data_IF_887608136059
#
_entry.id   IF_887608136059
#
_cell.length_a   1.000
_cell.length_b   1.000
_cell.length_c   1.000
_cell.angle_alpha   90.00
_cell.angle_beta   90.00
_cell.angle_gamma   90.00
#
_symmetry.space_group_name_H-M   'P 1'
#
loop_
_entity.id
_entity.type
_entity.pdbx_description
1 polymer ?
#
# COMPACT_ATOMS: atom_id res chain seq x y z
N UNK A 1 5.54 3.12 17.55
CA UNK A 1 6.97 3.27 17.54
C UNK A 1 7.28 1.84 17.10
N UNK A 2 6.50 0.88 17.94
CA UNK A 2 6.73 -0.91 18.23
C UNK A 2 6.41 -1.14 16.63
N UNK A 3 5.67 -1.06 16.29
CA UNK A 3 5.96 -1.96 14.14
C UNK A 3 6.69 -0.96 13.65
N UNK A 4 7.52 0.20 14.12
CA UNK A 4 8.53 0.46 13.40
C UNK A 4 10.09 0.16 13.83
N UNK A 5 9.80 -0.10 14.88
CA UNK A 5 10.83 -1.67 15.75
C UNK A 5 11.20 -2.90 14.98
N UNK A 6 9.67 -3.43 14.89
CA UNK A 6 9.82 -4.74 14.00
C UNK A 6 10.10 -5.09 13.06
N UNK A 7 9.46 -3.97 11.64
CA UNK A 7 9.94 -4.35 10.54
C UNK A 7 11.39 -4.01 10.38
N UNK A 8 12.22 -2.58 11.33
CA UNK A 8 13.31 -2.20 11.15
C UNK A 8 14.65 -3.56 11.74
N UNK A 9 13.78 -4.31 12.34
CA UNK A 9 14.79 -5.37 12.35
C UNK A 9 14.50 -6.42 12.12
N UNK A 10 13.14 -7.25 10.94
CA UNK A 10 13.40 -7.98 10.14
C UNK A 10 14.17 -7.84 8.92
N UNK A 11 14.55 -6.09 7.69
CA UNK A 11 14.86 -6.67 7.03
C UNK A 11 16.85 -5.84 7.66
N UNK A 12 16.87 -5.86 9.04
CA UNK A 12 18.29 -5.91 9.40
C UNK A 12 18.73 -7.40 9.18
N UNK A 13 17.96 -8.43 9.96
CA UNK A 13 17.89 -9.54 10.00
C UNK A 13 18.54 -10.35 8.64
N UNK A 14 18.03 -9.62 7.54
CA UNK A 14 18.67 -10.68 5.87
C UNK A 14 19.93 -10.07 6.05
N UNK A 15 20.49 -11.54 5.31
CA UNK A 15 22.21 -11.41 4.55
C UNK A 15 22.00 -10.19 3.41
N UNK A 16 21.58 -8.89 3.48
CA UNK A 16 21.71 -8.36 2.18
C UNK A 16 23.27 -7.71 2.44
N UNK A 17 23.14 -7.71 0.86
CA UNK A 17 24.59 -6.98 0.61
C UNK A 17 24.28 -5.29 0.11
N UNK A 18 22.83 -4.85 -0.57
CA UNK A 18 22.34 -4.06 -0.90
C UNK A 18 21.92 -3.02 0.59
N UNK A 19 22.09 -4.00 1.62
CA UNK A 19 21.67 -2.72 2.74
C UNK A 19 22.84 -1.35 3.27
N UNK A 20 23.77 -1.35 2.36
CA UNK A 20 24.82 -0.39 2.42
C UNK A 20 24.42 0.10 1.23
N UNK A 21 23.88 0.18 0.62
CA UNK A 21 23.60 1.09 -0.80
C UNK A 21 22.35 1.75 -0.41
N UNK A 22 22.14 3.71 -0.90
CA UNK A 22 21.58 4.04 -0.51
C UNK A 22 19.98 4.24 -0.46
N UNK A 23 19.56 3.16 -1.62
CA UNK A 23 18.40 3.60 -1.92
C UNK A 23 17.59 2.53 -1.27
N UNK A 24 18.44 1.33 -0.88
CA UNK A 24 17.91 0.14 0.32
C UNK A 24 16.83 0.87 1.41
N UNK A 25 17.83 1.66 2.52
CA UNK A 25 16.89 2.31 3.08
C UNK A 25 16.02 3.79 3.20
N UNK A 26 15.78 4.10 1.42
CA UNK A 26 15.42 5.42 1.23
C UNK A 26 13.75 4.25 0.89
N UNK A 27 14.07 2.97 0.17
CA UNK A 27 12.70 1.98 0.17
C UNK A 27 11.99 1.79 1.57
N UNK A 28 12.69 1.46 2.55
CA UNK A 28 12.73 0.60 4.01
C UNK A 28 11.83 1.97 4.64
N UNK A 29 12.22 3.11 4.46
CA UNK A 29 11.77 4.61 4.97
C UNK A 29 10.59 4.52 4.50
N UNK A 30 10.65 4.62 2.88
CA UNK A 30 8.93 5.08 2.32
C UNK A 30 8.32 3.52 2.61
N UNK A 31 8.61 2.59 3.08
CA UNK A 31 7.54 1.15 3.11
C UNK A 31 7.21 1.62 4.58
N UNK A 32 7.75 2.17 5.74
CA UNK A 32 7.27 2.19 7.05
C UNK A 32 6.64 3.01 7.07
N UNK A 33 6.32 4.10 6.16
CA UNK A 33 5.23 5.28 5.99
C UNK A 33 4.26 4.88 5.18
N UNK A 34 3.95 4.53 4.02
CA UNK A 34 2.67 3.67 3.61
C UNK A 34 2.31 2.45 4.81
N UNK A 35 2.60 1.74 5.41
CA UNK A 35 2.41 0.96 6.34
C UNK A 35 1.28 1.49 7.41
N UNK A 36 1.64 3.08 7.94
CA UNK A 36 1.04 3.56 8.53
C UNK A 36 0.06 4.74 8.10
N UNK A 37 0.02 5.33 6.60
CA UNK A 37 -0.73 5.52 5.42
C UNK A 37 -1.94 4.53 5.52
N UNK A 38 -1.65 3.43 5.16
CA UNK A 38 -2.76 2.41 5.20
C UNK A 38 -4.09 2.33 5.72
N UNK A 39 -3.74 1.76 6.75
CA UNK A 39 -4.63 2.32 8.03
C UNK A 39 -5.65 3.58 8.78
N UNK A 40 -5.11 4.56 8.09
CA UNK A 40 -5.22 6.32 7.80
C UNK A 40 -6.59 6.03 7.07
N UNK A 41 -6.27 5.56 5.83
CA UNK A 41 -7.06 6.02 4.92
C UNK A 41 -7.95 4.93 4.76
N UNK A 42 -8.22 3.67 5.25
CA UNK A 42 -8.68 3.04 5.52
C UNK A 42 -10.14 3.17 7.05
N UNK A 43 -9.51 4.39 7.91
CA UNK A 43 -10.23 4.84 8.92
C UNK A 43 -10.94 6.14 8.26
N UNK A 44 -10.64 7.02 7.35
CA UNK A 44 -11.36 8.02 6.61
C UNK A 44 -12.81 7.52 5.89
N UNK A 45 -11.75 6.45 5.29
CA UNK A 45 -13.35 5.79 4.47
C UNK A 45 -14.25 4.99 5.35
N UNK A 46 -13.78 4.54 6.44
CA UNK A 46 -14.65 3.81 7.21
C UNK A 46 -15.63 5.03 8.23
N UNK A 47 -15.12 5.85 8.58
CA UNK A 47 -15.82 7.55 9.07
C UNK A 47 -16.50 8.37 8.32
N UNK A 48 -16.22 8.16 6.75
CA UNK A 48 -17.27 9.36 5.99
C UNK A 48 -17.80 8.43 5.41
N UNK A 49 -18.98 8.91 5.24
CA UNK A 49 -20.16 8.33 4.54
C UNK A 49 -19.99 9.29 3.20
N UNK A 50 -19.73 8.53 2.21
CA UNK A 50 -20.00 8.69 1.01
C UNK A 50 -20.88 9.49 0.24
N UNK A 51 -22.56 9.46 1.06
CA UNK A 51 -23.62 9.90 0.08
C UNK A 51 -23.43 11.64 0.95
N UNK A 52 -22.65 11.61 1.82
CA UNK A 52 -22.68 13.26 3.08
C UNK A 52 -21.58 13.84 2.32
N UNK A 53 -20.49 12.95 2.21
CA UNK A 53 -19.39 13.76 1.76
C UNK A 53 -18.43 13.02 1.06
N UNK A 54 -18.34 12.90 -0.16
CA UNK A 54 -18.13 11.78 -1.52
C UNK A 54 -16.70 12.21 -1.93
N UNK A 55 -16.14 13.73 -1.68
CA UNK A 55 -15.24 14.03 -2.09
C UNK A 55 -13.90 13.59 -1.32
N UNK A 56 -14.05 13.87 0.03
CA UNK A 56 -14.06 13.53 1.14
C UNK A 56 -13.40 11.93 1.27
N UNK A 57 -14.66 10.99 1.15
CA UNK A 57 -14.62 9.72 0.97
C UNK A 57 -13.85 8.99 -0.22
N UNK A 58 -14.10 9.68 -1.21
CA UNK A 58 -12.66 9.45 -2.64
C UNK A 58 -11.45 9.32 -2.58
N UNK A 59 -11.43 10.48 -1.54
CA UNK A 59 -10.09 10.85 -1.42
C UNK A 59 -8.96 10.42 -0.40
N UNK A 60 -10.11 9.56 0.47
CA UNK A 60 -9.68 8.49 1.56
C UNK A 60 -9.39 6.87 1.06
N UNK A 61 -9.93 6.51 0.32
CA UNK A 61 -10.44 5.79 -0.64
C UNK A 61 -8.99 5.39 -1.19
N UNK A 62 -9.03 6.62 -1.92
CA UNK A 62 -7.41 6.66 -2.86
C UNK A 62 -6.41 6.75 -2.28
N UNK A 63 -5.89 7.38 -1.27
CA UNK A 63 -4.76 7.55 0.01
C UNK A 63 -4.61 6.18 0.27
N UNK A 64 -5.62 5.21 0.42
CA UNK A 64 -5.88 3.67 0.90
C UNK A 64 -5.48 2.94 -0.09
N UNK A 65 -5.72 2.82 -0.85
CA UNK A 65 -5.72 1.98 -2.22
C UNK A 65 -4.39 2.13 -2.73
N UNK A 66 -4.02 3.53 -3.08
CA UNK A 66 -2.45 3.89 -3.28
C UNK A 66 -1.37 3.51 -2.23
N UNK A 67 -1.99 3.89 -0.66
CA UNK A 67 -0.48 3.28 -0.16
C UNK A 67 -0.27 1.36 0.01
N UNK A 68 -1.59 1.13 -0.26
CA UNK A 68 -2.12 -0.89 0.01
C UNK A 68 -0.98 -0.98 -0.90
N UNK A 69 -1.26 -0.82 -2.17
CA UNK A 69 -0.65 -1.57 -3.56
C UNK A 69 0.65 -1.15 -3.49
N UNK A 70 1.11 0.10 -3.20
CA UNK A 70 2.77 0.74 -2.93
C UNK A 70 3.60 -0.11 -1.70
N UNK A 71 2.78 -0.73 -0.72
CA UNK A 71 3.02 -1.33 0.65
C UNK A 71 3.53 -2.55 -0.31
N UNK A 72 2.56 -3.06 -0.84
CA UNK A 72 2.81 -4.56 -1.11
C UNK A 72 4.09 -4.18 -2.03
N UNK A 73 4.17 -4.18 -3.28
CA UNK A 73 5.33 -3.39 -3.59
C UNK A 73 6.73 -3.25 -3.10
N UNK A 74 6.94 -2.61 -2.27
CA UNK A 74 7.81 -2.21 -1.78
C UNK A 74 8.52 -2.94 -0.86
N UNK A 75 7.38 -4.01 -0.20
CA UNK A 75 7.46 -4.70 1.10
C UNK A 75 8.22 -6.04 0.16
N UNK A 76 7.94 -6.18 -1.10
CA UNK A 76 8.52 -7.57 -2.04
C UNK A 76 9.60 -6.97 -2.83
N UNK A 77 9.56 -6.16 -2.78
CA UNK A 77 11.17 -5.48 -3.26
C UNK A 77 12.17 -5.87 -1.80
N UNK A 78 12.24 -4.89 -0.72
CA UNK A 78 12.58 -5.20 0.58
C UNK A 78 13.07 -7.37 0.49
N UNK A 79 11.80 -7.58 0.61
CA UNK A 79 12.02 -8.88 0.93
C UNK A 79 12.34 -10.07 -0.13
N UNK A 80 12.88 -9.39 -1.50
CA UNK A 80 13.75 -10.12 -2.26
C UNK A 80 14.98 -9.83 -2.24
N UNK A 81 15.62 -8.50 -1.88
CA UNK A 81 16.87 -7.70 -1.73
C UNK A 81 17.45 -8.18 -0.39
N UNK A 82 16.59 -8.72 0.56
CA UNK A 82 17.01 -8.47 1.81
C UNK A 82 17.31 -10.07 1.99
N UNK A 83 17.08 -11.15 1.79
CA UNK A 83 17.26 -12.36 1.21
C UNK A 83 16.55 -13.22 2.24
N UNK A 84 15.63 -12.46 2.95
CA UNK A 84 14.98 -13.19 3.89
C UNK A 84 13.76 -14.20 3.42
N UNK A 85 13.40 -14.20 2.19
CA UNK A 85 12.43 -15.24 1.55
C UNK A 85 13.65 -16.91 1.87
N UNK A 86 15.14 -16.63 2.08
CA UNK A 86 15.62 -17.95 1.77
C UNK A 86 15.83 -18.19 3.38
N UNK A 87 14.95 -17.64 4.36
CA UNK A 87 15.23 -17.98 5.82
C UNK A 87 14.95 -19.46 6.31
N UNK A 88 13.21 -19.31 5.49
CA UNK A 88 12.26 -20.37 5.98
C UNK A 88 10.91 -20.70 5.03
N UNK A 89 10.52 -21.64 4.70
CA UNK A 89 9.47 -22.02 3.91
C UNK A 89 8.45 -20.81 4.23
N UNK A 90 7.83 -20.58 5.17
CA UNK A 90 7.01 -19.32 5.61
C UNK A 90 7.15 -17.97 4.55
N UNK A 91 8.07 -17.51 4.71
CA UNK A 91 8.39 -16.47 4.25
C UNK A 91 8.57 -16.35 2.59
N UNK A 92 8.99 -17.20 2.00
CA UNK A 92 9.07 -17.83 0.72
C UNK A 92 6.72 -17.70 0.36
N UNK A 93 6.48 -18.76 0.64
CA UNK A 93 4.58 -18.50 0.73
C UNK A 93 4.10 -16.55 1.08
N UNK A 94 4.44 -15.99 2.20
CA UNK A 94 4.11 -14.83 2.26
C UNK A 94 4.69 -13.54 1.42
N UNK A 95 6.12 -14.20 0.59
CA UNK A 95 6.08 -13.51 -0.77
C UNK A 95 5.43 -13.37 -1.33
N UNK A 96 4.99 -14.51 -1.54
CA UNK A 96 4.30 -15.05 -3.60
C UNK A 96 2.77 -14.91 -3.32
N UNK A 97 2.62 -14.36 -1.55
CA UNK A 97 1.00 -13.97 -1.44
C UNK A 97 0.96 -12.05 -1.36
N UNK A 98 1.78 -11.78 -1.18
CA UNK A 98 1.82 -10.25 -1.37
C UNK A 98 2.44 -9.91 -3.15
N UNK A 99 3.19 -10.70 -3.73
CA UNK A 99 3.62 -10.61 -4.84
C UNK A 99 1.87 -10.79 -5.73
N UNK A 100 1.24 -11.79 -5.21
CA UNK A 100 0.19 -11.94 -6.03
C UNK A 100 -1.14 -10.78 -5.87
N UNK A 101 -1.00 -10.08 -4.45
CA UNK A 101 -2.16 -9.54 -4.26
C UNK A 101 -1.72 -8.02 -4.38
N UNK A 102 -0.08 -8.00 -5.12
CA UNK A 102 -0.12 -6.20 -5.73
C UNK A 102 -0.59 -6.29 -7.02
N UNK A 103 -0.76 -7.75 -7.67
CA UNK A 103 -0.71 -7.70 -9.03
C UNK A 103 -2.42 -7.92 -9.32
N UNK A 104 -3.06 -8.52 -8.54
CA UNK A 104 -4.23 -8.78 -8.41
C UNK A 104 -5.04 -7.01 -8.06
N UNK A 105 -4.05 -6.11 -6.77
CA UNK A 105 -4.37 -4.94 -6.53
C UNK A 105 -4.73 -3.95 -8.20
N UNK A 106 -3.63 -3.99 -8.60
CA UNK A 106 -3.49 -2.90 -9.68
C UNK A 106 -4.23 -2.67 -10.72
N UNK A 107 -5.30 -3.65 -11.09
CA UNK A 107 -6.16 -3.95 -12.16
C UNK A 107 -7.51 -3.27 -11.28
N UNK A 108 -7.95 -3.87 -10.12
CA UNK A 108 -8.84 -3.38 -9.18
C UNK A 108 -8.72 -2.10 -8.71
N UNK A 109 -7.72 -1.55 -8.57
CA UNK A 109 -7.21 0.11 -8.28
C UNK A 109 -7.76 1.10 -9.41
N UNK A 110 -7.12 0.41 -10.76
CA UNK A 110 -7.91 1.24 -12.03
C UNK A 110 -9.17 1.74 -12.40
N UNK A 111 -9.48 -0.04 -11.67
CA UNK A 111 -11.25 0.25 -11.93
C UNK A 111 -12.06 1.04 -11.57
N UNK A 112 -11.47 0.89 -9.77
CA UNK A 112 -12.10 1.67 -9.13
C UNK A 112 -12.16 3.00 -9.32
N UNK A 113 -10.75 3.48 -9.37
CA UNK A 113 -10.40 5.09 -10.04
C UNK A 113 -11.59 5.17 -11.26
N UNK A 114 -11.32 4.40 -11.98
CA UNK A 114 -12.64 4.93 -13.16
C UNK A 114 -14.12 5.00 -13.01
N UNK A 115 -14.50 4.20 -11.28
CA UNK A 115 -15.78 4.15 -10.63
C UNK A 115 -15.85 5.52 -10.66
N UNK A 116 -15.41 6.12 -9.15
CA UNK A 116 -15.31 7.42 -8.78
C UNK A 116 -15.36 8.02 -9.72
N UNK A 117 -14.23 8.21 -10.90
CA UNK A 117 -14.65 9.56 -11.73
C UNK A 117 -15.82 9.71 -12.53
N UNK A 118 -15.97 8.33 -12.86
CA UNK A 118 -17.80 8.58 -13.82
C UNK A 118 -18.53 8.67 -12.32
N UNK A 119 -18.51 8.59 -11.43
CA UNK A 119 -19.38 9.40 -10.38
C UNK A 119 -19.45 10.21 -10.15
N UNK A 120 -17.96 10.93 -10.15
CA UNK A 120 -17.78 12.41 -9.85
C UNK A 120 -18.36 13.20 -10.98
N UNK A 121 -18.63 12.58 -12.79
CA UNK A 121 -18.68 13.43 -13.55
C UNK A 121 -20.47 13.43 -13.54
N UNK A 122 -20.79 12.19 -13.15
CA UNK A 122 -22.34 12.30 -13.59
C UNK A 122 -22.59 12.85 -12.24
N UNK A 123 -22.38 12.97 -11.26
CA UNK A 123 -23.05 14.09 -10.06
C UNK A 123 -22.81 15.37 -10.41
N UNK A 124 -21.96 16.07 -10.88
CA UNK A 124 -21.49 17.19 -11.58
C UNK A 124 -22.37 17.97 -12.92
N UNK A 125 -22.88 16.81 -13.67
CA UNK A 125 -23.42 17.25 -14.69
C UNK A 125 -24.89 17.17 -14.35
N UNK A 126 -25.39 16.31 -13.09
CA UNK A 126 -26.95 16.64 -12.38
C UNK A 126 -26.86 17.82 -11.66
N UNK A 127 -26.24 18.41 -11.59
CA UNK A 127 -25.96 19.88 -10.57
C UNK A 127 -26.38 21.41 -11.74
N UNK A 128 -25.95 20.76 -12.62
CA UNK A 128 -25.54 21.69 -13.82
C UNK A 128 -26.86 21.82 -14.68
N UNK A 129 -28.32 21.10 -14.85
CA UNK A 129 -29.34 21.03 -15.21
C UNK A 129 -30.33 21.58 -14.46
#
# INVERSE_FOLDING_TARGET
MVVLVVYKCQYRLGRSIHQKEEWFPGVARAHMRLLFLEPLGLIIVSVVDIDSHFFIHSFGYALWLISFNFNMLLNTILHHYSGFRDLHNYHDTTFQLKRLMFIIGCPVSISTAVTYLTYAVYCFNFYKK
#
